data_IF_763535674752
#
_entry.id   IF_763535674752
#
_cell.length_a   1.000
_cell.length_b   1.000
_cell.length_c   1.000
_cell.angle_alpha   90.00
_cell.angle_beta   90.00
_cell.angle_gamma   90.00
#
_symmetry.space_group_name_H-M   'P 1'
#
loop_
_entity.id
_entity.type
_entity.pdbx_description
1 polymer ?
#
# COMPACT_ATOMS: atom_id res chain seq x y z
N UNK A 1 -9.36 -11.40 -8.44
CA UNK A 1 -8.70 -10.57 -7.64
C UNK A 1 -7.33 -11.17 -7.48
N UNK A 2 -6.50 -10.16 -8.40
CA UNK A 2 -4.50 -10.21 -7.82
C UNK A 2 -4.85 -10.25 -6.23
N UNK A 3 -3.89 -10.95 -5.21
CA UNK A 3 -4.01 -10.92 -4.05
C UNK A 3 -3.37 -9.88 -3.94
N UNK A 4 -4.18 -8.92 -3.29
CA UNK A 4 -3.55 -7.41 -3.29
C UNK A 4 -2.46 -7.82 -1.88
N UNK A 5 -2.25 -9.07 -1.15
CA UNK A 5 -0.60 -9.01 -0.57
C UNK A 5 0.70 -9.57 -1.54
N UNK A 6 0.23 -9.92 -2.74
CA UNK A 6 1.48 -10.16 -3.73
C UNK A 6 1.98 -9.04 -4.51
N UNK A 7 0.91 -7.94 -4.55
CA UNK A 7 1.15 -6.46 -5.59
C UNK A 7 2.22 -6.24 -4.00
N UNK A 8 1.51 -6.26 -3.42
CA UNK A 8 2.34 -5.18 -2.11
C UNK A 8 3.81 -6.08 -1.64
N UNK A 9 3.88 -7.00 -1.71
CA UNK A 9 5.28 -8.06 -1.45
C UNK A 9 6.65 -7.25 -2.15
N UNK A 10 5.47 -7.32 -3.89
CA UNK A 10 6.36 -6.90 -5.10
C UNK A 10 7.46 -5.57 -5.07
N UNK A 11 6.47 -4.37 -4.29
CA UNK A 11 6.44 -3.13 -3.97
C UNK A 11 7.32 -2.98 -2.98
N UNK A 12 7.09 -3.94 -2.23
CA UNK A 12 7.82 -3.61 -0.65
C UNK A 12 9.28 -4.39 -1.05
N UNK A 13 9.49 -5.45 -2.13
CA UNK A 13 11.06 -5.79 -2.27
C UNK A 13 11.57 -4.54 -3.24
N UNK A 14 10.85 -3.75 -3.78
CA UNK A 14 11.13 -2.73 -4.85
C UNK A 14 11.92 -1.64 -3.70
N UNK A 15 11.10 -1.35 -3.37
CA UNK A 15 11.15 -0.06 -2.60
C UNK A 15 12.77 -0.49 -1.62
N UNK A 16 12.67 -1.35 -0.92
CA UNK A 16 13.87 -2.15 0.03
C UNK A 16 15.25 -2.10 -0.87
N UNK A 17 15.20 -2.37 -2.26
CA UNK A 17 16.30 -2.44 -3.02
C UNK A 17 17.06 -1.36 -3.46
N UNK A 18 15.63 0.10 -3.86
CA UNK A 18 15.99 0.91 -4.07
C UNK A 18 16.75 1.59 -2.98
N UNK A 19 16.20 1.56 -1.97
CA UNK A 19 16.95 2.11 -0.70
C UNK A 19 18.24 1.78 -0.77
N UNK A 20 18.59 0.41 -0.96
CA UNK A 20 19.86 0.03 -0.29
C UNK A 20 20.89 0.73 -1.57
N UNK A 21 20.23 0.94 -2.71
CA UNK A 21 21.31 1.28 -3.53
C UNK A 21 21.50 2.85 -3.71
N UNK A 22 20.99 3.26 -2.88
CA UNK A 22 20.59 4.63 -2.35
C UNK A 22 21.72 5.03 -1.15
N UNK A 23 21.75 4.20 -0.29
CA UNK A 23 23.05 4.11 0.76
C UNK A 23 24.22 3.33 -0.23
N UNK A 24 24.27 2.54 -0.61
CA UNK A 24 25.09 1.83 -1.38
C UNK A 24 25.93 3.29 -1.93
N UNK A 25 25.20 3.63 -2.91
CA UNK A 25 25.94 4.57 -3.88
C UNK A 25 26.20 6.21 -2.84
N UNK A 26 26.36 6.12 -1.70
CA UNK A 26 26.70 7.23 -1.16
C UNK A 26 25.88 8.37 -1.43
N UNK A 27 24.63 8.17 -1.68
CA UNK A 27 23.68 9.67 -1.75
C UNK A 27 23.44 10.25 -0.55
N UNK A 28 23.27 11.76 -0.65
CA UNK A 28 23.25 12.61 0.67
C UNK A 28 22.14 12.10 1.53
N UNK A 29 22.48 12.79 2.56
CA UNK A 29 21.57 12.55 3.27
C UNK A 29 20.05 13.14 3.54
N UNK A 30 20.03 14.32 2.65
CA UNK A 30 18.80 14.51 2.42
C UNK A 30 18.43 14.15 1.35
N UNK A 31 18.48 13.46 -0.07
CA UNK A 31 17.45 12.71 -0.75
C UNK A 31 17.35 11.17 0.03
N UNK A 32 18.27 10.84 1.21
CA UNK A 32 17.74 9.50 1.87
C UNK A 32 16.27 10.03 2.45
N UNK A 33 16.75 10.98 3.38
CA UNK A 33 15.10 11.74 4.45
C UNK A 33 14.16 11.64 2.98
N UNK A 34 14.56 12.16 2.04
CA UNK A 34 13.16 12.55 1.02
C UNK A 34 12.76 11.35 0.62
N UNK A 35 13.66 10.45 0.30
CA UNK A 35 13.10 8.96 -0.10
C UNK A 35 11.84 8.33 0.81
N UNK A 36 12.67 8.03 2.09
CA UNK A 36 11.86 7.68 3.18
C UNK A 36 10.52 8.35 3.42
N UNK A 37 10.46 10.01 3.37
CA UNK A 37 9.22 10.63 3.67
C UNK A 37 7.95 10.05 2.36
N UNK A 38 8.55 10.05 1.18
CA UNK A 38 7.95 9.53 0.44
C UNK A 38 7.39 8.48 0.52
N UNK A 39 8.28 7.44 0.55
CA UNK A 39 7.72 6.36 0.95
C UNK A 39 6.46 5.98 2.29
N UNK A 40 6.51 6.96 3.21
CA UNK A 40 6.01 6.41 4.28
C UNK A 40 4.55 7.39 3.69
N UNK A 41 4.54 8.20 2.89
CA UNK A 41 3.33 9.40 2.89
C UNK A 41 2.44 8.52 1.78
N UNK A 42 3.07 7.29 0.89
CA UNK A 42 2.72 6.32 0.02
C UNK A 42 1.80 4.93 0.56
N UNK A 43 2.43 4.50 1.85
CA UNK A 43 1.90 3.55 2.94
C UNK A 43 0.43 4.07 3.37
N UNK A 44 0.71 5.37 3.95
CA UNK A 44 -0.81 6.38 4.61
C UNK A 44 -1.49 6.54 3.95
N UNK A 45 -1.35 7.17 2.15
CA UNK A 45 -2.35 6.88 1.16
C UNK A 45 -2.81 5.90 0.83
N UNK A 46 -2.21 4.34 0.64
CA UNK A 46 -2.33 3.24 0.24
C UNK A 46 -3.42 2.53 1.37
N UNK A 47 -3.13 2.40 2.68
CA UNK A 47 -3.90 2.72 3.71
C UNK A 47 -5.40 2.77 4.12
N UNK A 48 -5.54 4.25 3.26
CA UNK A 48 -6.84 4.94 3.40
C UNK A 48 -7.81 4.57 2.73
N UNK A 49 -6.95 3.94 1.09
CA UNK A 49 -7.69 3.15 0.02
C UNK A 49 -7.78 1.99 0.28
N UNK A 50 -7.37 1.18 1.05
CA UNK A 50 -7.47 -0.55 1.89
C UNK A 50 -8.81 -0.01 2.06
N UNK A 51 -8.82 0.85 3.07
CA UNK A 51 -9.70 0.47 4.08
C UNK A 51 -11.38 0.89 3.52
N UNK A 52 -10.96 1.84 2.65
CA UNK A 52 -12.32 2.23 2.08
C UNK A 52 -12.96 1.13 0.97
N UNK A 53 -12.07 0.16 0.33
CA UNK A 53 -11.91 -0.77 -0.80
C UNK A 53 -13.22 -2.00 0.08
N UNK A 54 -12.36 -2.09 1.21
CA UNK A 54 -13.01 -3.29 1.79
C UNK A 54 -14.13 -2.60 2.76
N UNK A 55 -14.32 -1.47 2.67
CA UNK A 55 -15.24 -0.88 3.87
C UNK A 55 -16.49 -1.48 2.78
N UNK A 56 -16.57 -0.94 1.25
CA UNK A 56 -17.56 -0.79 0.48
C UNK A 56 -17.77 -2.40 -0.13
N UNK A 57 -17.02 -3.22 0.21
CA UNK A 57 -17.00 -4.70 -0.31
C UNK A 57 -17.79 -5.00 0.49
N UNK A 58 -17.84 -5.48 1.90
CA UNK A 58 -18.34 -5.64 2.99
C UNK A 58 -20.00 -4.87 3.32
N UNK A 59 -20.02 -4.05 3.08
CA UNK A 59 -21.29 -2.74 2.54
C UNK A 59 -22.06 -3.69 1.60
N UNK A 60 -21.71 -3.94 0.61
CA UNK A 60 -21.90 -4.39 -0.15
C UNK A 60 -22.74 -5.96 -0.06
N UNK A 61 -21.79 -6.44 0.57
CA UNK A 61 -22.26 -8.07 0.80
C UNK A 61 -23.63 -7.90 1.98
N UNK A 62 -23.19 -6.83 3.10
CA UNK A 62 -24.49 -6.88 3.65
C UNK A 62 -26.12 -6.64 3.09
N UNK A 63 -26.31 -5.56 2.66
CA UNK A 63 -26.87 -5.15 1.61
C UNK A 63 -27.51 -6.24 0.59
N UNK A 64 -26.53 -6.83 -0.08
CA UNK A 64 -27.02 -8.06 -0.85
C UNK A 64 -27.71 -9.49 0.05
N UNK A 65 -27.09 -9.99 1.10
CA UNK A 65 -27.41 -10.49 1.87
C UNK A 65 -29.01 -10.69 2.34
N UNK A 66 -29.42 -9.08 3.14
CA UNK A 66 -30.72 -8.65 3.82
C UNK A 66 -31.75 -9.05 2.31
N UNK A 67 -31.36 -8.14 1.21
CA UNK A 67 -32.36 -8.54 -0.02
C UNK A 67 -32.57 -9.97 -0.61
N UNK A 68 -32.24 -11.17 -0.09
CA UNK A 68 -32.11 -12.45 -0.08
C UNK A 68 -33.07 -12.95 1.14
N UNK A 69 -33.27 -12.62 1.89
CA UNK A 69 -33.90 -12.61 3.37
C UNK A 69 -34.93 -12.57 3.55
N UNK A 70 -35.50 -11.60 2.25
CA UNK A 70 -37.11 -11.01 1.65
C UNK A 70 -37.91 -11.79 1.05
#
# INVERSE_FOLDING_TARGET
>A
MHDNGVALSSTDMEHTLNFYKLVKDGISIDEIKNYIYAFIKYYDTLKNDLYKGHKTIFTQKIKNTQRIEI
#
